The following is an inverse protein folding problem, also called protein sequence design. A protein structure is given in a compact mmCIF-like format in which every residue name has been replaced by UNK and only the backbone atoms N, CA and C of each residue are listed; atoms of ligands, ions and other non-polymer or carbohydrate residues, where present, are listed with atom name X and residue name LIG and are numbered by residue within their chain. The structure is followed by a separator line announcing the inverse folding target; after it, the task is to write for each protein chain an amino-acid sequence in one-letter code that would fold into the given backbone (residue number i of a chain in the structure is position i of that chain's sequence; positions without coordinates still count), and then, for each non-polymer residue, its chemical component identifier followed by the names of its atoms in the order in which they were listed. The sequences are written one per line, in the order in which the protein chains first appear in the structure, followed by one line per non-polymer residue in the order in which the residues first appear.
data_IF_153874472873
#
_entry.id   IF_153874472873
#
_cell.length_a   1.000
_cell.length_b   1.000
_cell.length_c   1.000
_cell.angle_alpha   90.00
_cell.angle_beta   90.00
_cell.angle_gamma   90.00
#
_symmetry.space_group_name_H-M   'P 1'
#
loop_
_entity.id
_entity.type
_entity.pdbx_description
1 polymer ?
#
# COMPACT_ATOMS: atom_id res chain seq x y z
N UNK A 1 12.36 54.07 -2.19
CA UNK A 1 12.70 53.11 -1.67
C UNK A 1 13.91 53.12 -2.31
N UNK A 2 15.32 52.63 -2.29
CA UNK A 2 16.29 52.42 -3.22
C UNK A 2 16.30 51.02 -2.85
N UNK A 3 16.28 50.35 -3.96
CA UNK A 3 16.61 48.41 -4.10
C UNK A 3 18.20 48.43 -3.68
N UNK A 4 18.45 47.47 -3.11
CA UNK A 4 19.75 47.40 -2.67
C UNK A 4 20.36 46.78 -3.69
N UNK A 5 21.44 46.78 -3.58
CA UNK A 5 22.90 46.72 -4.99
C UNK A 5 22.75 45.21 -5.76
N UNK A 6 22.65 44.31 -4.33
CA UNK A 6 22.70 43.30 -5.37
C UNK A 6 21.29 42.75 -6.02
N UNK A 7 20.68 43.58 -6.44
CA UNK A 7 19.27 42.77 -6.85
C UNK A 7 19.34 43.43 -8.48
N UNK A 8 20.33 44.42 -8.29
CA UNK A 8 20.34 44.76 -10.11
C UNK A 8 20.78 43.80 -10.92
N UNK A 9 22.00 42.92 -10.36
CA UNK A 9 22.79 41.78 -11.29
C UNK A 9 21.60 40.86 -11.49
N UNK A 10 21.16 40.17 -10.78
CA UNK A 10 19.88 39.59 -10.44
C UNK A 10 18.99 39.79 -11.90
N UNK A 11 18.10 41.18 -11.67
CA UNK A 11 17.43 41.46 -12.66
C UNK A 11 17.76 41.48 -14.50
N UNK A 12 18.78 41.71 -14.26
CA UNK A 12 19.66 41.50 -15.52
C UNK A 12 19.39 40.29 -16.33
N UNK A 13 19.68 39.25 -15.53
CA UNK A 13 19.94 37.79 -15.34
C UNK A 13 18.35 37.18 -15.75
N UNK A 14 17.88 37.91 -14.98
CA UNK A 14 16.03 37.44 -14.93
C UNK A 14 15.78 37.94 -16.29
N UNK A 15 15.72 39.04 -16.35
CA UNK A 15 15.34 39.57 -17.98
C UNK A 15 16.04 39.58 -19.66
N UNK A 16 17.21 38.17 -19.27
CA UNK A 16 17.81 37.53 -20.54
C UNK A 16 16.79 37.17 -21.07
N UNK A 17 16.70 36.84 -22.73
CA UNK A 17 15.57 35.99 -23.56
C UNK A 17 16.23 34.77 -22.83
N UNK A 18 17.24 34.35 -23.24
CA UNK A 18 17.49 32.85 -23.03
C UNK A 18 17.45 32.51 -21.82
N UNK A 19 17.17 33.32 -20.67
CA UNK A 19 16.69 32.97 -19.00
C UNK A 19 15.68 32.33 -18.64
N UNK A 20 14.75 33.65 -19.82
CA UNK A 20 13.30 33.38 -19.78
C UNK A 20 12.87 32.45 -20.29
N UNK A 21 13.15 31.83 -21.49
CA UNK A 21 13.08 30.97 -22.38
C UNK A 21 13.41 29.94 -21.38
N UNK A 22 14.61 29.68 -20.77
CA UNK A 22 15.51 28.16 -20.45
C UNK A 22 14.33 28.02 -19.39
N UNK A 23 13.91 28.89 -18.26
CA UNK A 23 12.83 28.83 -17.32
C UNK A 23 11.46 28.59 -17.36
N UNK A 24 10.86 28.85 -18.77
CA UNK A 24 9.65 28.84 -19.11
C UNK A 24 9.90 26.89 -19.91
N UNK A 25 11.18 26.49 -20.24
CA UNK A 25 11.04 25.39 -21.06
C UNK A 25 11.26 24.16 -19.46
N UNK A 26 12.05 24.79 -18.37
CA UNK A 26 11.89 24.01 -16.98
C UNK A 26 10.90 24.05 -16.35
N UNK A 27 9.85 25.09 -16.50
CA UNK A 27 8.36 25.10 -15.38
C UNK A 27 7.68 24.01 -16.59
N UNK A 28 7.77 24.01 -17.87
CA UNK A 28 7.12 22.99 -18.77
C UNK A 28 7.22 21.58 -18.27
N UNK A 29 8.87 21.50 -18.53
CA UNK A 29 9.39 20.18 -18.75
C UNK A 29 8.49 19.63 -16.58
N UNK A 30 8.62 20.40 -15.74
CA UNK A 30 8.15 19.91 -14.26
C UNK A 30 6.65 20.20 -13.99
N UNK A 31 5.68 20.67 -14.95
CA UNK A 31 4.34 20.75 -14.50
C UNK A 31 3.41 20.27 -15.67
N UNK A 32 3.67 20.38 -16.92
CA UNK A 32 3.17 20.14 -18.54
C UNK A 32 3.81 18.25 -18.56
N UNK A 33 4.40 18.30 -18.47
CA UNK A 33 5.36 16.59 -19.09
C UNK A 33 4.85 15.97 -18.13
N UNK A 34 4.84 14.24 -18.60
CA UNK A 34 3.89 13.04 -18.12
C UNK A 34 4.55 12.89 -16.74
N UNK A 35 5.78 13.48 -16.30
CA UNK A 35 6.54 12.69 -15.24
C UNK A 35 6.60 14.20 -14.49
N UNK A 36 5.75 15.04 -14.40
CA UNK A 36 5.52 15.96 -12.64
C UNK A 36 5.53 15.80 -11.91
N UNK A 37 5.95 16.54 -11.34
CA UNK A 37 6.35 16.77 -9.62
C UNK A 37 5.18 15.92 -8.83
N UNK A 38 4.10 15.68 -9.30
CA UNK A 38 2.45 15.30 -8.88
C UNK A 38 2.60 13.14 -8.79
N UNK A 39 2.72 13.59 -10.37
CA UNK A 39 2.66 11.89 -10.48
C UNK A 39 4.07 10.95 -9.93
N UNK A 40 5.32 11.66 -9.91
CA UNK A 40 6.62 10.94 -9.43
C UNK A 40 5.95 10.86 -7.64
N UNK A 41 4.96 11.88 -6.95
CA UNK A 41 4.57 11.79 -4.99
C UNK A 41 3.94 10.35 -5.56
N UNK A 42 2.97 10.23 -6.35
CA UNK A 42 1.56 9.09 -6.25
C UNK A 42 2.48 8.26 -6.54
N UNK A 43 3.53 8.09 -7.42
CA UNK A 43 3.98 6.40 -7.75
C UNK A 43 4.71 6.65 -6.43
N UNK A 44 5.29 7.42 -5.27
CA UNK A 44 6.46 7.09 -4.30
C UNK A 44 5.29 6.54 -3.27
N UNK A 45 4.19 7.02 -3.02
CA UNK A 45 3.02 6.91 -2.67
C UNK A 45 2.79 5.29 -2.52
N UNK A 46 2.51 4.97 -3.54
CA UNK A 46 2.00 4.02 -4.64
C UNK A 46 3.05 2.41 -3.95
N UNK A 47 4.20 3.24 -3.91
CA UNK A 47 5.42 1.99 -4.07
C UNK A 47 5.67 2.02 -2.60
N UNK A 48 5.15 3.06 -1.60
CA UNK A 48 5.38 2.77 -0.23
C UNK A 48 4.35 1.67 0.36
N UNK A 49 3.20 1.80 -0.02
CA UNK A 49 1.95 1.26 0.02
C UNK A 49 1.90 -0.50 -0.25
N UNK A 50 2.63 -0.76 -1.35
CA UNK A 50 3.14 -1.89 -2.51
C UNK A 50 4.31 -2.48 -1.21
N UNK A 51 4.78 -2.24 -0.47
CA UNK A 51 6.08 -2.10 0.14
C UNK A 51 5.74 -2.84 1.42
N UNK A 52 4.80 -2.08 2.04
CA UNK A 52 3.89 -2.54 3.20
C UNK A 52 3.18 -3.87 3.58
N UNK A 53 2.21 -3.85 2.57
CA UNK A 53 1.45 -4.81 1.89
C UNK A 53 2.14 -6.06 1.54
N UNK A 54 3.26 -6.30 1.02
CA UNK A 54 4.10 -6.99 0.59
C UNK A 54 4.84 -7.60 2.06
N UNK A 55 5.07 -6.91 3.07
CA UNK A 55 5.52 -7.36 4.02
C UNK A 55 4.80 -7.91 5.00
N UNK A 56 2.98 -7.49 4.80
CA UNK A 56 2.42 -7.49 5.98
C UNK A 56 2.02 -9.07 5.85
N UNK A 57 1.90 -9.67 4.50
CA UNK A 57 1.44 -10.82 3.62
C UNK A 57 2.82 -11.83 4.30
N UNK A 58 4.26 -11.28 3.95
CA UNK A 58 5.28 -12.05 4.38
C UNK A 58 4.80 -12.95 5.74
N UNK A 59 4.69 -11.70 6.68
CA UNK A 59 4.48 -11.86 8.21
C UNK A 59 3.55 -12.79 8.53
N UNK A 60 2.30 -12.48 8.12
CA UNK A 60 0.93 -13.62 7.85
C UNK A 60 1.43 -15.35 6.92
N UNK A 61 2.49 -14.93 6.01
CA UNK A 61 2.60 -16.36 5.96
C UNK A 61 3.00 -17.31 6.54
N UNK A 62 4.02 -16.72 7.56
CA UNK A 62 5.16 -17.24 8.74
C UNK A 62 3.85 -17.76 9.80
N UNK A 63 3.09 -16.47 10.02
CA UNK A 63 2.20 -16.95 10.93
C UNK A 63 1.34 -18.28 11.18
N UNK A 64 0.84 -17.78 9.62
CA UNK A 64 -0.46 -19.51 9.22
C UNK A 64 0.50 -20.91 9.12
N UNK A 65 1.95 -20.47 8.59
CA UNK A 65 2.54 -21.85 8.62
C UNK A 65 3.06 -22.61 10.16
N UNK A 66 3.54 -21.32 11.21
CA UNK A 66 3.22 -21.96 12.08
C UNK A 66 2.25 -22.38 12.97
N UNK A 67 1.23 -21.50 12.77
CA UNK A 67 -0.54 -22.17 13.32
C UNK A 67 -0.57 -23.66 12.51
N UNK A 68 -0.57 -23.76 11.20
CA UNK A 68 -0.56 -24.79 10.33
C UNK A 68 0.51 -26.25 11.07
N UNK A 69 1.83 -25.46 11.44
CA UNK A 69 2.71 -26.78 11.81
C UNK A 69 2.24 -27.17 13.16
N UNK A 70 1.56 -26.36 14.52
CA UNK A 70 1.31 -26.72 15.87
C UNK A 70 -0.43 -27.23 15.56
N UNK A 71 -1.16 -26.69 14.54
CA UNK A 71 -2.29 -27.75 14.21
C UNK A 71 -1.79 -29.11 13.91
N UNK A 72 -0.97 -29.19 12.93
CA UNK A 72 -0.69 -30.97 12.45
C UNK A 72 -0.02 -31.48 13.28
N UNK A 73 0.61 -31.28 14.49
CA UNK A 73 1.26 -31.53 15.24
C UNK A 73 0.39 -32.80 16.29
N UNK A 74 -0.60 -32.81 16.34
CA UNK A 74 -1.53 -33.46 17.42
C UNK A 74 -2.39 -33.61 16.61
N UNK A 75 -2.62 -35.33 16.11
CA UNK A 75 -4.06 -35.44 15.46
C UNK A 75 -5.37 -35.08 16.66
N UNK A 76 -5.53 -34.69 17.59
CA UNK A 76 -6.74 -34.12 18.60
C UNK A 76 -6.89 -32.67 18.15
N UNK A 77 -5.52 -31.77 18.13
CA UNK A 77 -6.12 -30.78 17.34
C UNK A 77 -6.33 -30.57 16.32
N UNK A 78 -5.83 -31.34 15.18
CA UNK A 78 -6.35 -31.59 14.32
C UNK A 78 -7.95 -31.76 13.48
N UNK A 79 -8.44 -32.64 14.25
CA UNK A 79 -9.60 -32.97 14.70
C UNK A 79 -11.13 -32.36 15.69
N UNK A 80 -10.13 -31.01 15.88
CA UNK A 80 -10.66 -30.32 16.74
C UNK A 80 -11.15 -29.33 15.69
N UNK A 81 -10.05 -28.88 14.97
CA UNK A 81 -9.91 -27.62 13.93
C UNK A 81 -11.06 -28.21 12.96
N UNK A 82 -11.10 -29.19 12.19
CA UNK A 82 -12.11 -29.76 11.43
C UNK A 82 -13.62 -30.28 11.95
N UNK A 83 -13.69 -30.35 13.10
CA UNK A 83 -15.26 -30.41 13.79
C UNK A 83 -15.51 -28.90 13.63
N UNK A 84 -14.73 -27.79 14.60
CA UNK A 84 -15.09 -26.66 15.11
C UNK A 84 -15.35 -26.00 13.76
N UNK A 85 -14.51 -25.89 12.69
CA UNK A 85 -14.03 -24.90 11.65
C UNK A 85 -14.61 -25.57 10.52
N UNK A 86 -14.71 -26.65 10.03
CA UNK A 86 -15.38 -27.13 8.63
C UNK A 86 -16.43 -28.22 9.45
N UNK A 87 -17.35 -27.99 10.35
CA UNK A 87 -18.44 -29.23 10.75
C UNK A 87 -18.12 -30.62 10.40
N UNK A 88 -16.96 -31.30 9.90
CA UNK A 88 -16.68 -32.84 9.60
C UNK A 88 -16.85 -33.08 10.74
N UNK A 89 -17.51 -34.44 10.35
CA UNK A 89 -18.32 -35.86 10.89
C UNK A 89 -17.83 -37.07 10.78
N UNK A 90 -17.74 -38.10 11.92
CA UNK A 90 -17.38 -39.09 11.68
C UNK A 90 -18.64 -40.19 10.49
N UNK A 91 -18.10 -41.07 9.81
CA UNK A 91 -19.14 -42.17 9.43
C UNK A 91 -20.19 -42.66 10.58
N UNK A 92 -21.40 -42.69 10.44
CA UNK A 92 -22.75 -42.73 11.46
C UNK A 92 -23.01 -41.60 12.03
N UNK A 93 -22.16 -40.32 12.32
CA UNK A 93 -22.09 -38.87 13.01
C UNK A 93 -23.11 -38.02 12.30
N UNK A 94 -24.14 -37.28 13.25
CA UNK A 94 -25.36 -36.24 12.81
C UNK A 94 -25.15 -35.05 12.94
N UNK A 95 -25.32 -34.41 12.55
CA UNK A 95 -24.41 -32.69 12.76
C UNK A 95 -25.35 -31.80 12.59
N UNK A 96 -26.01 -31.18 13.72
CA UNK A 96 -27.06 -30.08 13.32
C UNK A 96 -26.59 -28.67 13.43
N UNK A 97 -27.13 -27.46 12.36
CA UNK A 97 -26.78 -26.53 13.18
C UNK A 97 -28.11 -25.36 13.63
N UNK A 98 -27.95 -25.34 14.62
CA UNK A 98 -29.04 -24.26 14.97
C UNK A 98 -29.28 -23.03 14.28
N UNK A 99 -29.94 -22.55 13.68
CA UNK A 99 -29.90 -21.14 13.11
C UNK A 99 -31.01 -20.45 14.03
N UNK A 100 -31.19 -19.72 14.91
CA UNK A 100 -32.39 -18.86 15.31
C UNK A 100 -33.10 -18.49 14.01
N UNK A 101 -34.52 -18.76 14.16
CA UNK A 101 -35.71 -17.92 13.76
C UNK A 101 -35.65 -16.47 13.88
N UNK A 102 -34.86 -15.94 12.43
CA UNK A 102 -35.38 -15.02 12.19
C UNK A 102 -36.85 -14.46 12.12
N UNK A 103 -37.03 -13.77 13.40
CA UNK A 103 -38.97 -13.06 13.44
C UNK A 103 -38.89 -12.46 12.28
N UNK A 104 -39.64 -12.70 11.39
CA UNK A 104 -40.26 -12.03 10.08
C UNK A 104 -41.06 -10.99 10.65
#
# INVERSE_FOLDING_TARGET
MQLPSFVSPVLRVVRSFYFLTGMGFLVWMLVFDANDLGKQFDIYQKWKELRNEKQYYLDNIEVVKRERAELMSSPALLEKFAREKYLMKRPGEDVFVLVPATAE
#
